data_IF_873712581044
#
_entry.id   IF_873712581044
#
_cell.length_a   1.000
_cell.length_b   1.000
_cell.length_c   1.000
_cell.angle_alpha   90.00
_cell.angle_beta   90.00
_cell.angle_gamma   90.00
#
_symmetry.space_group_name_H-M   'P 1'
#
loop_
_entity.id
_entity.type
_entity.pdbx_description
1 polymer ?
#
# COMPACT_ATOMS: atom_id res chain seq x y z
N UNK A 1 -2.25 59.25 -35.88
CA UNK A 1 -1.46 58.78 -34.76
C UNK A 1 -0.96 57.03 -34.65
N UNK A 2 0.20 57.50 -34.90
CA UNK A 2 1.55 56.11 -35.56
C UNK A 2 1.27 55.64 -34.38
N UNK A 3 0.83 54.25 -34.87
CA UNK A 3 1.29 52.99 -34.32
C UNK A 3 2.41 52.24 -34.90
N UNK A 4 3.52 53.49 -34.08
CA UNK A 4 4.71 52.78 -34.94
C UNK A 4 5.50 51.32 -34.64
N UNK A 5 5.79 51.20 -35.81
CA UNK A 5 6.52 49.61 -36.01
C UNK A 5 7.02 48.89 -34.52
N UNK A 6 6.23 48.43 -34.05
CA UNK A 6 6.59 47.48 -32.80
C UNK A 6 7.26 46.12 -33.36
N UNK A 7 8.65 46.05 -33.32
CA UNK A 7 9.63 45.47 -34.09
C UNK A 7 9.03 43.78 -33.67
N UNK A 8 8.79 42.61 -34.49
CA UNK A 8 8.47 41.45 -34.33
C UNK A 8 9.57 40.81 -32.63
N UNK A 9 8.80 40.40 -31.91
CA UNK A 9 9.41 39.94 -31.07
C UNK A 9 10.04 38.35 -31.57
N UNK A 10 9.95 37.81 -32.34
CA UNK A 10 10.29 36.36 -33.08
C UNK A 10 11.48 37.20 -33.48
N UNK A 11 11.79 38.16 -34.17
CA UNK A 11 12.98 38.78 -34.47
C UNK A 11 13.78 38.99 -33.37
N UNK A 12 13.32 40.11 -32.73
CA UNK A 12 14.19 40.41 -31.12
C UNK A 12 14.75 38.87 -30.77
N UNK A 13 13.81 38.25 -30.51
CA UNK A 13 14.18 36.65 -29.86
C UNK A 13 15.76 36.18 -30.35
N UNK A 14 15.69 36.51 -31.73
CA UNK A 14 16.49 35.69 -32.29
C UNK A 14 17.82 36.88 -32.59
N UNK A 15 17.95 38.12 -32.43
CA UNK A 15 18.96 38.55 -32.31
C UNK A 15 19.54 38.55 -30.61
N UNK A 16 18.88 38.24 -29.79
CA UNK A 16 19.37 38.19 -28.53
C UNK A 16 20.24 36.64 -28.27
N UNK A 17 19.27 35.99 -28.94
CA UNK A 17 20.43 34.73 -28.95
C UNK A 17 21.70 34.60 -29.87
N UNK A 18 21.80 35.22 -30.97
CA UNK A 18 22.75 35.60 -31.92
C UNK A 18 23.75 35.99 -30.72
N UNK A 19 23.36 37.33 -30.16
CA UNK A 19 24.16 38.10 -29.15
C UNK A 19 24.90 36.84 -27.72
N UNK A 20 24.08 36.07 -27.52
CA UNK A 20 24.24 35.33 -26.53
C UNK A 20 25.17 34.40 -26.39
N UNK A 21 25.69 33.62 -28.17
CA UNK A 21 26.20 32.59 -28.62
C UNK A 21 27.80 33.38 -28.62
N UNK A 22 27.73 34.93 -29.27
CA UNK A 22 28.49 35.89 -29.47
C UNK A 22 29.31 35.53 -27.86
N UNK A 23 28.75 36.05 -26.79
CA UNK A 23 28.99 36.29 -25.64
C UNK A 23 29.58 35.37 -24.91
N UNK A 24 28.91 33.68 -24.97
CA UNK A 24 29.42 33.02 -24.91
C UNK A 24 30.98 32.53 -25.68
N UNK A 25 31.08 32.71 -26.63
CA UNK A 25 32.60 32.68 -27.68
C UNK A 25 33.56 33.34 -26.93
N UNK A 26 32.78 34.48 -26.84
CA UNK A 26 33.99 35.84 -26.09
C UNK A 26 34.21 35.21 -24.94
N UNK A 27 33.72 34.12 -23.68
CA UNK A 27 34.31 34.11 -22.52
C UNK A 27 33.83 34.93 -21.85
N UNK A 28 32.22 35.24 -21.75
CA UNK A 28 31.18 36.08 -21.19
C UNK A 28 29.95 35.79 -20.37
N UNK A 29 30.16 34.88 -20.15
CA UNK A 29 28.56 33.85 -19.42
C UNK A 29 27.80 34.68 -18.57
N UNK A 30 28.15 35.36 -18.59
CA UNK A 30 27.15 36.11 -17.43
C UNK A 30 26.22 36.90 -17.88
N UNK A 31 27.08 37.64 -19.54
CA UNK A 31 26.22 38.53 -20.04
C UNK A 31 25.44 37.89 -20.94
N UNK A 32 26.06 36.64 -21.31
CA UNK A 32 25.20 35.38 -22.22
C UNK A 32 24.13 35.42 -21.79
N UNK A 33 23.96 35.06 -20.55
CA UNK A 33 22.64 34.60 -19.68
C UNK A 33 21.83 35.95 -19.74
N UNK A 34 21.54 37.21 -19.57
CA UNK A 34 21.27 38.35 -19.82
C UNK A 34 20.43 38.13 -21.26
N UNK A 35 21.20 38.08 -21.66
CA UNK A 35 20.46 38.33 -23.29
C UNK A 35 19.77 37.24 -23.59
N UNK A 36 19.91 36.08 -23.18
CA UNK A 36 19.42 34.51 -23.36
C UNK A 36 17.70 34.84 -22.94
N UNK A 37 18.08 35.34 -21.47
CA UNK A 37 16.66 35.86 -20.60
C UNK A 37 15.91 36.64 -21.54
N UNK A 38 16.40 37.76 -21.93
CA UNK A 38 15.55 38.79 -22.75
C UNK A 38 14.85 38.03 -23.71
N UNK A 39 15.44 37.01 -24.95
CA UNK A 39 15.12 36.04 -25.37
C UNK A 39 13.67 35.34 -25.46
N UNK A 40 13.82 34.80 -23.80
CA UNK A 40 12.81 33.68 -23.39
C UNK A 40 11.82 34.68 -23.12
N UNK A 41 12.08 36.52 -22.74
CA UNK A 41 11.08 37.42 -22.40
C UNK A 41 10.05 37.50 -23.94
N UNK A 42 10.82 37.65 -24.95
CA UNK A 42 10.47 37.93 -25.79
C UNK A 42 9.58 36.65 -26.64
N UNK A 43 9.58 35.38 -26.57
CA UNK A 43 8.79 34.15 -26.72
C UNK A 43 7.46 34.19 -25.64
N UNK A 44 8.05 34.64 -24.81
CA UNK A 44 6.39 34.77 -24.12
C UNK A 44 5.51 35.38 -24.30
N UNK A 45 5.96 36.74 -24.77
CA UNK A 45 5.35 37.38 -25.78
C UNK A 45 4.30 37.29 -26.56
N UNK A 46 4.91 35.97 -27.29
CA UNK A 46 3.95 35.25 -28.71
C UNK A 46 3.50 33.98 -28.28
N UNK A 47 3.35 33.89 -26.95
CA UNK A 47 3.10 32.56 -26.76
C UNK A 47 4.02 31.30 -27.05
N UNK A 48 4.83 31.38 -27.13
CA UNK A 48 6.40 30.66 -27.22
C UNK A 48 6.47 29.75 -26.36
N UNK A 49 6.01 28.97 -25.35
CA UNK A 49 6.29 28.81 -23.89
C UNK A 49 7.38 27.77 -23.99
N UNK A 50 7.71 26.72 -24.69
CA UNK A 50 8.59 25.77 -25.06
C UNK A 50 10.26 26.87 -25.01
N UNK A 51 9.81 27.58 -25.96
CA UNK A 51 11.11 28.47 -26.27
C UNK A 51 11.54 28.99 -25.29
N UNK A 52 10.46 30.16 -24.46
CA UNK A 52 10.87 30.40 -23.11
C UNK A 52 11.53 29.57 -22.28
N UNK A 53 11.02 28.52 -21.97
CA UNK A 53 11.72 27.78 -20.89
C UNK A 53 12.89 27.29 -21.69
N UNK A 54 13.09 26.80 -22.79
CA UNK A 54 14.53 26.54 -23.35
C UNK A 54 15.69 27.46 -22.75
N UNK A 55 15.09 29.06 -23.33
CA UNK A 55 16.20 29.40 -23.49
C UNK A 55 16.00 30.07 -21.99
N UNK A 56 15.24 30.42 -20.77
CA UNK A 56 15.40 30.35 -19.57
C UNK A 56 16.53 29.19 -19.07
N UNK A 57 16.39 27.76 -19.38
CA UNK A 57 17.20 26.79 -18.94
C UNK A 57 18.58 27.24 -19.54
N UNK A 58 18.67 27.81 -21.01
CA UNK A 58 20.33 28.19 -21.27
C UNK A 58 20.63 29.23 -20.31
N UNK A 59 19.88 30.33 -20.13
CA UNK A 59 20.09 31.56 -18.92
C UNK A 59 20.84 31.04 -17.85
N UNK A 60 20.16 30.29 -17.41
CA UNK A 60 20.19 29.31 -15.71
C UNK A 60 21.92 28.57 -16.48
N UNK A 61 22.08 27.88 -17.60
CA UNK A 61 23.49 27.39 -17.40
C UNK A 61 24.60 28.17 -17.62
N UNK A 62 24.46 29.46 -18.55
CA UNK A 62 25.44 30.07 -18.20
C UNK A 62 25.81 30.71 -16.97
N UNK A 63 24.79 31.07 -16.11
CA UNK A 63 24.55 31.62 -14.51
C UNK A 63 25.71 30.96 -14.04
N UNK A 64 25.64 29.53 -14.20
CA UNK A 64 25.99 28.26 -13.41
C UNK A 64 27.80 28.44 -13.69
N UNK A 65 28.08 28.53 -15.05
CA UNK A 65 29.22 29.06 -15.40
C UNK A 65 30.63 29.63 -14.65
N UNK A 66 29.63 30.70 -14.36
CA UNK A 66 30.04 31.45 -13.28
C UNK A 66 30.10 31.82 -12.13
N UNK A 67 29.18 30.71 -11.33
CA UNK A 67 29.07 30.07 -10.28
C UNK A 67 28.22 30.86 -9.68
N UNK A 68 26.92 31.30 -10.21
CA UNK A 68 26.12 32.78 -9.77
C UNK A 68 24.95 31.62 -9.24
N UNK A 69 24.85 30.72 -8.41
CA UNK A 69 23.84 29.85 -7.98
C UNK A 69 22.67 31.00 -7.61
N UNK A 70 22.37 32.14 -7.30
CA UNK A 70 21.22 32.79 -7.41
C UNK A 70 20.35 33.16 -8.39
N UNK A 71 21.14 33.78 -9.76
CA UNK A 71 20.89 33.86 -10.78
C UNK A 71 20.33 32.65 -11.53
N UNK A 72 21.06 31.54 -11.32
CA UNK A 72 20.84 30.35 -11.86
C UNK A 72 19.65 30.00 -11.20
N UNK A 73 19.55 29.95 -9.76
CA UNK A 73 17.67 29.57 -9.23
C UNK A 73 16.74 30.67 -9.91
N UNK A 74 17.21 31.81 -10.11
CA UNK A 74 15.80 32.66 -10.80
C UNK A 74 15.93 32.16 -12.17
N UNK A 75 16.56 32.24 -12.90
CA UNK A 75 16.12 31.67 -14.24
C UNK A 75 15.18 30.34 -14.47
N UNK A 76 15.69 29.27 -13.20
CA UNK A 76 14.87 28.13 -12.77
C UNK A 76 13.28 28.36 -12.88
N UNK A 77 13.60 29.82 -11.67
CA UNK A 77 11.57 29.35 -11.15
C UNK A 77 11.48 30.54 -12.23
N UNK A 78 11.56 31.20 -13.18
CA UNK A 78 11.12 31.68 -14.62
C UNK A 78 10.86 30.74 -15.70
N UNK A 79 11.68 29.83 -15.55
CA UNK A 79 11.18 28.80 -16.34
C UNK A 79 10.21 27.98 -16.22
N UNK A 80 10.03 27.54 -14.84
CA UNK A 80 9.19 26.69 -14.22
C UNK A 80 8.01 27.50 -13.78
N UNK A 81 7.70 28.76 -14.07
CA UNK A 81 6.84 29.67 -13.95
C UNK A 81 5.55 29.62 -15.44
N UNK A 82 6.77 29.53 -16.42
CA UNK A 82 6.17 29.25 -17.93
C UNK A 82 5.55 27.84 -18.14
N UNK A 83 6.02 26.57 -17.64
CA UNK A 83 5.38 25.44 -17.08
C UNK A 83 3.95 25.19 -16.64
N UNK A 84 3.97 26.22 -15.42
CA UNK A 84 2.74 25.89 -14.63
C UNK A 84 1.80 26.60 -15.11
N UNK A 85 1.92 27.63 -16.32
CA UNK A 85 0.56 28.18 -17.12
C UNK A 85 -0.18 27.32 -18.33
N UNK A 86 1.23 26.18 -18.62
CA UNK A 86 0.67 24.96 -19.56
C UNK A 86 0.25 24.10 -18.80
N UNK A 87 0.27 23.93 -17.12
CA UNK A 87 -0.17 22.71 -16.35
C UNK A 87 1.02 21.83 -15.94
N UNK A 88 2.16 21.99 -17.00
CA UNK A 88 3.15 20.98 -16.80
C UNK A 88 3.44 20.79 -15.37
N UNK A 89 2.91 20.55 -13.67
CA UNK A 89 3.26 20.58 -12.94
C UNK A 89 4.74 19.64 -12.65
N UNK A 90 4.48 18.51 -13.33
CA UNK A 90 5.82 17.27 -13.00
C UNK A 90 7.18 18.21 -13.46
N UNK A 91 7.53 18.94 -14.51
CA UNK A 91 8.57 19.43 -15.33
C UNK A 91 8.94 20.93 -14.11
N UNK A 92 7.44 21.40 -14.13
CA UNK A 92 7.81 23.13 -13.19
C UNK A 92 8.20 22.43 -11.57
N UNK A 93 8.02 21.50 -11.01
CA UNK A 93 8.35 20.84 -9.89
C UNK A 93 9.85 20.23 -9.37
N UNK A 94 10.14 19.55 -10.88
CA UNK A 94 11.58 19.80 -10.78
C UNK A 94 12.05 21.13 -10.93
N UNK A 95 11.66 22.02 -11.47
CA UNK A 95 12.78 23.19 -11.75
C UNK A 95 13.12 23.59 -10.72
N UNK A 96 11.75 23.75 -9.41
CA UNK A 96 11.89 24.53 -8.50
C UNK A 96 12.77 24.00 -7.51
N UNK A 97 12.90 22.67 -7.29
CA UNK A 97 13.54 21.60 -6.33
C UNK A 97 14.86 21.64 -6.79
N UNK A 98 15.36 21.95 -8.44
CA UNK A 98 16.89 22.31 -8.50
C UNK A 98 16.96 24.08 -8.25
N UNK A 99 16.15 24.81 -7.92
CA UNK A 99 16.18 26.26 -7.46
C UNK A 99 16.76 26.25 -6.08
N UNK A 100 16.10 25.44 -5.10
CA UNK A 100 16.06 25.08 -4.18
C UNK A 100 17.17 24.97 -3.50
N UNK A 101 17.71 24.17 -4.23
CA UNK A 101 19.04 23.50 -4.19
C UNK A 101 20.41 24.41 -4.27
N UNK A 102 20.32 25.47 -5.76
CA UNK A 102 21.21 26.36 -5.61
C UNK A 102 20.83 27.69 -4.87
N UNK A 103 19.54 27.82 -4.11
CA UNK A 103 19.66 28.73 -2.74
C UNK A 103 19.88 28.53 -1.49
N UNK A 104 19.96 27.09 -1.56
CA UNK A 104 20.60 26.79 -0.36
C UNK A 104 21.87 26.44 0.00
N UNK A 105 22.16 26.20 -1.60
CA UNK A 105 24.20 26.38 -1.41
C UNK A 105 24.49 27.95 -1.26
N UNK A 106 23.66 29.04 -1.66
CA UNK A 106 23.84 30.55 -1.15
C UNK A 106 23.21 30.79 0.13
N UNK A 107 23.26 29.89 0.77
CA UNK A 107 22.63 29.81 2.19
C UNK A 107 21.30 30.86 2.46
N UNK A 108 20.62 30.91 1.32
CA UNK A 108 18.89 31.43 1.06
C UNK A 108 18.03 30.86 1.73
N UNK A 109 18.24 30.00 2.82
CA UNK A 109 17.27 28.67 3.21
C UNK A 109 15.89 29.22 3.29
N UNK A 110 15.23 30.71 3.93
CA UNK A 110 13.53 30.90 3.56
C UNK A 110 13.32 30.64 1.96
N UNK A 111 13.81 31.50 1.20
CA UNK A 111 13.56 30.95 -0.40
C UNK A 111 13.64 29.50 -0.76
N UNK A 112 14.97 29.09 -0.27
CA UNK A 112 14.66 27.40 -0.73
C UNK A 112 14.29 26.67 -0.31
N UNK A 113 13.58 27.10 0.54
CA UNK A 113 12.40 26.18 2.22
C UNK A 113 11.24 26.81 0.93
N UNK A 114 10.35 28.03 0.80
CA UNK A 114 9.82 28.24 -0.40
C UNK A 114 9.54 27.55 -1.67
N UNK A 115 11.00 27.42 -2.38
CA UNK A 115 11.13 27.11 -3.85
C UNK A 115 10.81 25.76 -3.58
N UNK A 116 11.36 24.59 -2.70
CA UNK A 116 11.18 23.24 -1.95
C UNK A 116 9.33 22.98 -1.90
N UNK A 117 8.51 24.41 -1.31
CA UNK A 117 7.42 23.85 -0.77
C UNK A 117 6.69 23.74 -2.39
N UNK A 118 6.92 25.24 -3.41
CA UNK A 118 6.06 24.79 -4.32
C UNK A 118 6.47 23.15 -5.54
N UNK A 119 7.77 23.21 -5.19
CA UNK A 119 8.40 21.61 -5.83
C UNK A 119 6.78 20.81 -5.37
N UNK A 120 6.90 20.49 -3.99
CA UNK A 120 6.33 19.68 -3.15
C UNK A 120 4.93 19.64 -3.90
N UNK A 121 4.59 20.52 -3.59
CA UNK A 121 2.71 21.13 -4.32
C UNK A 121 3.01 20.26 -5.97
N UNK A 122 3.92 21.06 -6.73
CA UNK A 122 3.73 20.54 -7.79
C UNK A 122 3.87 19.04 -8.54
N UNK A 123 4.89 18.50 -7.89
CA UNK A 123 4.58 16.78 -7.82
C UNK A 123 3.39 16.31 -7.63
N UNK A 124 2.67 17.51 -6.21
CA UNK A 124 1.07 16.76 -5.66
C UNK A 124 0.70 16.72 -6.85
N UNK A 125 0.37 17.68 -7.51
CA UNK A 125 -0.69 18.25 -8.88
C UNK A 125 -0.27 17.00 -9.72
N UNK A 126 0.89 17.11 -10.19
CA UNK A 126 1.46 15.75 -11.24
C UNK A 126 1.05 14.37 -10.62
N UNK A 127 0.48 14.11 -9.48
CA UNK A 127 0.59 12.87 -9.00
C UNK A 127 1.14 11.99 -8.52
N UNK A 128 2.78 12.31 -8.32
CA UNK A 128 3.69 11.88 -8.18
C UNK A 128 4.26 11.84 -6.50
N UNK A 129 3.24 11.16 -6.30
CA UNK A 129 3.55 10.69 -4.80
C UNK A 129 4.43 10.76 -3.90
N UNK A 130 5.20 9.64 -4.73
CA UNK A 130 6.46 9.12 -4.27
C UNK A 130 7.85 10.49 -4.22
N UNK A 131 7.65 11.11 -5.05
CA UNK A 131 8.65 12.62 -5.17
C UNK A 131 8.29 13.27 -4.24
N UNK A 132 7.45 13.65 -4.27
CA UNK A 132 6.68 14.50 -3.07
C UNK A 132 7.18 14.18 -1.50
N UNK A 133 6.77 13.15 -1.32
CA UNK A 133 7.15 12.47 -0.26
C UNK A 133 8.58 12.83 0.33
N UNK A 134 9.57 12.23 -0.97
CA UNK A 134 11.06 12.12 -1.18
C UNK A 134 11.68 13.44 -1.14
N UNK A 135 11.01 14.35 -1.47
CA UNK A 135 11.23 15.63 -1.05
C UNK A 135 11.01 16.19 0.01
N UNK A 136 9.87 16.08 0.41
CA UNK A 136 9.73 16.37 2.19
C UNK A 136 10.68 16.38 3.11
N UNK A 137 11.07 14.49 2.73
CA UNK A 137 12.36 14.10 3.46
C UNK A 137 13.49 15.17 3.96
N UNK A 138 13.83 14.95 2.84
CA UNK A 138 15.23 15.74 2.11
C UNK A 138 15.02 17.14 2.61
N UNK A 139 13.56 17.77 2.74
CA UNK A 139 13.56 19.19 2.87
C UNK A 139 13.60 19.68 4.51
N UNK A 140 12.63 18.30 5.83
CA UNK A 140 13.03 18.32 7.21
C UNK A 140 14.30 18.29 7.54
N UNK A 141 15.14 17.37 7.09
CA UNK A 141 16.43 17.48 7.09
C UNK A 141 17.40 18.39 7.13
N UNK A 142 17.22 19.60 5.70
CA UNK A 142 17.87 20.76 5.90
C UNK A 142 17.03 21.31 6.69
N UNK A 143 15.92 21.75 7.01
CA UNK A 143 15.23 22.51 8.35
C UNK A 143 15.51 22.49 8.95
N UNK A 144 16.04 21.10 9.93
CA UNK A 144 16.19 20.79 11.02
C UNK A 144 17.50 21.39 11.33
N UNK A 145 19.05 21.20 10.39
CA UNK A 145 19.67 21.37 10.44
C UNK A 145 20.31 22.53 10.86
N UNK A 146 19.50 23.50 9.87
CA UNK A 146 19.65 25.24 10.03
C UNK A 146 18.91 25.81 10.91
N UNK A 147 17.61 25.67 11.65
CA UNK A 147 17.56 26.04 12.85
C UNK A 147 16.18 27.03 12.07
N UNK A 148 15.93 27.10 10.49
CA UNK A 148 15.78 28.25 10.16
C UNK A 148 13.86 27.86 10.65
N UNK A 149 13.19 29.30 9.78
CA UNK A 149 12.16 29.49 10.27
C UNK A 149 11.44 28.72 9.04
N UNK A 150 10.19 27.87 9.04
CA UNK A 150 9.93 27.14 7.77
C UNK A 150 8.52 28.44 7.03
N UNK A 151 8.88 28.92 5.57
CA UNK A 151 8.01 29.20 4.76
C UNK A 151 6.72 28.81 4.84
N UNK A 152 5.51 29.45 4.78
CA UNK A 152 4.20 29.56 4.64
C UNK A 152 3.81 28.36 3.82
N UNK A 153 4.77 28.33 2.34
CA UNK A 153 4.78 27.56 1.28
C UNK A 153 4.80 26.09 1.46
N UNK A 154 5.94 25.86 2.33
CA UNK A 154 6.30 24.91 2.74
C UNK A 154 5.19 23.99 3.70
N UNK A 155 5.14 24.96 4.89
CA UNK A 155 3.69 24.11 5.59
C UNK A 155 3.07 23.64 5.19
N UNK A 156 2.21 24.44 4.24
CA UNK A 156 1.45 24.11 3.44
C UNK A 156 1.66 22.68 3.14
N UNK A 157 2.70 22.66 2.43
CA UNK A 157 3.25 21.42 1.12
C UNK A 157 3.49 20.02 2.05
N UNK A 158 4.03 20.45 3.67
CA UNK A 158 4.28 19.61 4.48
C UNK A 158 2.99 19.08 4.71
N UNK A 159 1.69 19.77 4.86
CA UNK A 159 -0.08 19.34 5.45
C UNK A 159 -0.48 18.56 3.91
N UNK A 160 -0.07 18.48 3.19
CA UNK A 160 -0.86 18.75 1.70
C UNK A 160 -0.60 16.99 1.81
N UNK A 161 0.94 16.62 1.50
CA UNK A 161 1.74 15.46 1.94
C UNK A 161 1.23 13.82 3.01
N UNK A 162 1.30 14.86 4.44
CA UNK A 162 0.48 14.58 5.16
C UNK A 162 -0.76 13.81 5.38
N UNK A 163 -1.48 14.88 4.68
CA UNK A 163 -3.19 14.04 4.37
C UNK A 163 -3.18 13.58 3.07
N UNK A 164 -2.45 13.81 1.82
CA UNK A 164 -3.04 13.42 0.69
C UNK A 164 -2.18 11.83 0.55
N UNK A 165 -1.12 11.96 1.16
CA UNK A 165 0.26 10.76 0.94
C UNK A 165 0.24 9.66 2.13
N UNK A 166 0.30 10.33 3.37
CA UNK A 166 0.48 9.36 4.68
C UNK A 166 -0.98 8.84 5.11
N UNK A 167 -2.06 9.53 5.15
CA UNK A 167 -3.09 9.36 5.49
C UNK A 167 -3.42 9.86 6.63
N UNK A 168 -2.61 10.87 7.05
CA UNK A 168 -2.72 11.66 9.02
C UNK A 168 -3.84 12.24 8.49
N UNK A 169 -4.91 11.74 9.89
CA UNK A 169 -5.70 13.36 10.08
C UNK A 169 -5.74 14.27 10.75
N UNK A 170 -5.60 15.40 10.02
CA UNK A 170 -5.30 16.82 10.26
C UNK A 170 -6.41 17.32 10.50
N UNK A 171 -7.00 18.52 11.82
CA UNK A 171 -7.73 19.03 12.20
C UNK A 171 -7.82 20.41 11.12
N UNK A 172 -9.14 20.53 10.19
CA UNK A 172 -9.37 21.74 9.16
C UNK A 172 -9.18 22.88 9.40
N UNK A 173 -9.30 22.95 10.90
CA UNK A 173 -8.70 24.46 11.73
C UNK A 173 -7.25 24.71 10.52
N UNK A 174 -6.49 23.57 11.19
CA UNK A 174 -4.95 23.61 11.17
C UNK A 174 -4.59 24.04 9.57
N UNK A 175 -5.11 23.38 8.87
CA UNK A 175 -4.74 23.20 7.25
C UNK A 175 -5.57 24.56 6.81
N UNK A 176 -6.45 24.82 7.50
CA UNK A 176 -7.28 26.37 6.76
C UNK A 176 -6.50 27.65 7.13
N UNK A 177 -5.84 27.54 8.26
CA UNK A 177 -4.64 28.42 8.56
C UNK A 177 -3.41 28.50 7.59
N UNK A 178 -2.90 27.16 7.74
CA UNK A 178 -1.63 27.00 7.02
C UNK A 178 -2.32 28.03 4.97
N UNK A 179 -3.40 27.69 4.61
CA UNK A 179 -3.57 27.91 3.26
C UNK A 179 -3.67 29.70 3.47
N UNK A 180 -4.71 30.13 4.54
CA UNK A 180 -4.75 31.66 4.69
C UNK A 180 -3.22 32.60 4.71
N UNK A 181 -1.90 31.89 5.21
CA UNK A 181 -0.77 32.50 5.14
C UNK A 181 -0.17 32.30 4.12
N UNK A 182 -0.36 31.47 3.05
CA UNK A 182 0.37 31.40 1.87
C UNK A 182 -0.35 32.40 1.02
N UNK A 183 1.27 33.35 -0.12
CA UNK A 183 0.71 33.93 -0.76
C UNK A 183 1.56 33.74 -2.95
N UNK A 184 0.52 32.70 -2.96
CA UNK A 184 1.19 32.62 -4.17
C UNK A 184 1.49 33.72 -5.74
N UNK A 185 2.32 33.41 -6.30
CA UNK A 185 2.46 34.14 -7.17
C UNK A 185 1.80 34.37 -8.24
N UNK A 186 1.22 35.06 -9.27
CA UNK A 186 0.31 34.53 -10.27
C UNK A 186 0.35 33.70 -11.00
N UNK A 187 1.38 33.56 -11.32
CA UNK A 187 1.39 31.94 -12.39
C UNK A 187 1.12 30.53 -11.28
N UNK A 188 1.54 30.91 -10.12
CA UNK A 188 1.21 29.81 -9.13
C UNK A 188 -0.58 29.27 -8.67
N UNK A 189 -0.60 30.53 -8.54
CA UNK A 189 -2.06 30.68 -8.07
C UNK A 189 -3.01 29.41 -8.85
N UNK A 190 -3.22 28.92 -9.90
CA UNK A 190 -3.71 27.79 -10.10
C UNK A 190 -3.72 26.46 -9.77
N UNK A 191 -1.96 26.25 -9.47
CA UNK A 191 -1.73 25.04 -8.96
C UNK A 191 -2.05 24.99 -7.25
N UNK A 192 -2.04 25.71 -7.04
CA UNK A 192 -2.05 26.00 -5.33
C UNK A 192 -3.43 26.03 -4.94
N UNK A 193 -4.82 26.58 -5.73
CA UNK A 193 -5.77 26.45 -5.81
C UNK A 193 -6.63 25.15 -5.76
N UNK A 194 -6.11 24.51 -7.00
CA UNK A 194 -6.46 22.94 -7.55
C UNK A 194 -6.19 22.24 -6.23
N UNK A 195 -4.82 22.80 -5.74
CA UNK A 195 -3.88 21.45 -4.83
C UNK A 195 -4.84 21.53 -3.17
N UNK A 196 -5.47 22.85 -3.40
CA UNK A 196 -6.09 23.10 -1.73
C UNK A 196 -7.34 22.76 -1.85
N UNK A 197 -8.27 22.21 -2.92
CA UNK A 197 -9.20 21.95 -3.41
C UNK A 197 -9.24 20.67 -3.13
N UNK A 198 -8.19 20.36 -4.03
CA UNK A 198 -8.00 19.02 -3.30
C UNK A 198 -7.76 18.06 -1.90
N UNK A 199 -7.39 18.99 -1.22
CA UNK A 199 -6.68 18.60 0.12
C UNK A 199 -8.18 18.71 1.11
N UNK A 200 -8.67 20.15 0.43
CA UNK A 200 -9.83 19.92 1.32
C UNK A 200 -11.23 18.97 1.38
N UNK A 201 -11.13 18.74 0.12
CA UNK A 201 -11.98 17.44 -0.47
C UNK A 201 -11.35 16.02 0.73
N UNK A 202 -10.27 15.79 0.71
CA UNK A 202 -9.95 14.91 1.46
C UNK A 202 -10.02 14.91 2.65
N UNK A 203 -10.02 16.22 3.10
CA UNK A 203 -10.35 15.55 4.84
C UNK A 203 -11.93 15.72 4.60
N UNK A 204 -12.67 16.01 4.27
CA UNK A 204 -13.97 15.76 3.98
C UNK A 204 -14.83 14.18 3.42
N UNK A 205 -13.83 13.67 2.79
CA UNK A 205 -13.80 12.37 2.54
C UNK A 205 -13.59 11.10 3.68
N UNK A 206 -14.93 10.11 3.54
CA UNK A 206 -14.73 9.32 4.31
C UNK A 206 -14.36 7.80 3.46
N UNK A 207 -13.12 7.17 4.01
CA UNK A 207 -13.02 5.81 3.52
C UNK A 207 -12.84 4.66 4.56
N UNK A 208 -13.84 3.64 4.70
CA UNK A 208 -13.81 2.76 5.89
C UNK A 208 -13.62 1.58 5.36
N UNK A 209 -12.70 0.26 5.96
CA UNK A 209 -12.98 -0.83 5.59
C UNK A 209 -13.27 -1.62 7.08
N UNK A 210 -14.30 -2.07 6.43
CA UNK A 210 -15.24 -2.80 7.57
C UNK A 210 -15.76 -4.31 7.54
N UNK A 211 -15.93 -4.83 8.85
CA UNK A 211 -16.83 -5.81 8.33
C UNK A 211 -18.32 -5.88 8.03
N UNK A 212 -17.94 -6.87 6.91
CA UNK A 212 -19.38 -6.94 6.37
C UNK A 212 -20.75 -7.47 6.97
N UNK A 213 -20.41 -8.57 8.49
CA UNK A 213 -21.34 -8.37 9.39
C UNK A 213 -20.50 -7.84 10.79
N UNK A 214 -20.83 -8.92 11.44
CA UNK A 214 -20.83 -8.56 13.03
C UNK A 214 -18.88 -8.89 13.17
N UNK A 215 -18.03 -7.67 13.96
CA UNK A 215 -16.90 -7.43 14.10
C UNK A 215 -16.01 -9.27 14.54
N UNK A 216 -15.16 -9.43 13.87
CA UNK A 216 -14.31 -10.63 14.40
C UNK A 216 -13.39 -10.53 14.90
N UNK A 217 -13.65 -10.62 16.14
CA UNK A 217 -11.89 -10.60 16.56
C UNK A 217 -10.71 -11.70 16.42
N UNK A 218 -12.14 -13.22 16.31
CA UNK A 218 -11.01 -14.06 15.76
C UNK A 218 -11.62 -14.93 14.78
N UNK A 219 -11.11 -15.58 13.69
CA UNK A 219 -11.29 -15.94 12.50
C UNK A 219 -10.68 -17.59 12.08
N UNK A 220 -11.25 -18.37 11.91
CA UNK A 220 -10.75 -19.55 11.54
C UNK A 220 -9.80 -19.86 10.20
N UNK A 221 -8.65 -20.54 10.03
CA UNK A 221 -7.83 -20.67 8.46
C UNK A 221 -8.58 -21.23 8.22
N UNK A 222 -8.17 -20.63 6.94
CA UNK A 222 -9.41 -20.92 5.50
C UNK A 222 -10.65 -20.95 5.15
N UNK A 223 -11.39 -20.19 5.99
CA UNK A 223 -12.46 -19.96 6.10
C UNK A 223 -12.44 -18.37 5.71
N UNK A 224 -13.06 -18.05 4.06
CA UNK A 224 -13.50 -16.80 3.84
C UNK A 224 -13.79 -15.70 4.69
N UNK A 225 -13.65 -14.36 4.79
CA UNK A 225 -14.06 -13.42 5.62
C UNK A 225 -14.22 -12.17 4.78
N UNK A 226 -15.44 -11.56 4.86
CA UNK A 226 -16.38 -10.89 3.87
C UNK A 226 -15.97 -9.16 4.46
N UNK A 227 -15.21 -8.45 3.84
CA UNK A 227 -15.50 -7.20 4.16
C UNK A 227 -15.61 -6.24 3.28
N UNK A 228 -16.45 -4.91 3.64
CA UNK A 228 -17.03 -4.11 3.50
C UNK A 228 -16.25 -2.95 3.20
N UNK A 229 -16.02 -2.20 1.80
CA UNK A 229 -15.03 -0.91 1.43
C UNK A 229 -15.92 0.12 1.16
N UNK A 230 -16.12 0.91 1.99
CA UNK A 230 -16.81 2.03 1.65
C UNK A 230 -16.42 3.43 1.63
N UNK A 231 -16.79 4.43 0.73
CA UNK A 231 -16.42 5.59 0.81
C UNK A 231 -17.53 6.55 0.37
N UNK A 232 -17.19 7.90 0.96
CA UNK A 232 -18.64 8.68 1.05
C UNK A 232 -17.78 10.13 0.49
N UNK A 233 -17.61 10.81 -0.80
CA UNK A 233 -17.18 11.92 -0.83
C UNK A 233 -18.39 13.07 -1.27
N UNK A 234 -18.03 14.29 -1.09
CA UNK A 234 -18.68 15.38 -1.09
C UNK A 234 -19.25 15.72 -2.71
N UNK A 235 -18.59 15.30 -3.46
CA UNK A 235 -18.47 15.29 -5.08
C UNK A 235 -18.55 13.96 -5.71
N UNK A 236 -18.67 13.88 -6.88
CA UNK A 236 -18.68 12.91 -7.82
C UNK A 236 -16.94 12.69 -7.84
N UNK A 237 -16.81 11.42 -8.04
CA UNK A 237 -15.66 10.78 -8.02
C UNK A 237 -15.73 9.40 -8.52
N UNK A 238 -14.51 9.40 -9.43
CA UNK A 238 -13.86 7.89 -10.08
C UNK A 238 -13.00 7.37 -9.25
N UNK A 239 -12.35 6.07 -9.07
CA UNK A 239 -11.08 5.45 -8.82
C UNK A 239 -10.36 5.00 -9.50
N UNK A 240 -9.20 5.59 -9.80
CA UNK A 240 -7.82 5.28 -10.67
C UNK A 240 -6.95 4.70 -10.25
N UNK A 241 -6.49 4.48 -8.77
CA UNK A 241 -5.77 3.76 -8.35
C UNK A 241 -6.06 3.34 -6.91
N UNK A 242 -5.24 2.37 -6.83
CA UNK A 242 -5.88 1.29 -5.40
C UNK A 242 -4.74 0.29 -5.14
N UNK A 243 -4.30 0.81 -3.64
CA UNK A 243 -2.91 -0.22 -3.06
C UNK A 243 -3.83 -0.41 -1.61
N UNK A 244 -3.70 -2.23 -1.93
CA UNK A 244 -3.76 -2.71 -0.58
C UNK A 244 -2.97 -3.76 0.24
N UNK A 245 -2.45 -3.23 1.36
CA UNK A 245 -1.93 -3.53 2.66
C UNK A 245 -2.30 -4.92 3.19
N UNK A 246 -1.95 -5.91 3.22
CA UNK A 246 -1.81 -7.46 3.59
C UNK A 246 -1.03 -8.36 4.57
N UNK A 247 -1.22 -8.64 5.13
CA UNK A 247 -0.23 -9.28 6.50
C UNK A 247 0.30 -10.80 5.19
N UNK A 248 1.16 -11.30 5.39
CA UNK A 248 1.35 -12.89 4.78
C UNK A 248 0.37 -13.98 5.30
N UNK A 249 -0.46 -13.65 6.21
CA UNK A 249 -1.25 -14.57 6.79
C UNK A 249 -2.48 -14.52 5.77
N UNK A 250 -2.56 -13.50 5.16
CA UNK A 250 -3.68 -13.50 4.59
C UNK A 250 -3.82 -13.09 3.08
N UNK A 251 -4.53 -13.52 2.00
CA UNK A 251 -4.35 -13.53 0.56
C UNK A 251 -6.04 -12.93 0.59
N UNK A 252 -6.45 -12.20 -0.74
CA UNK A 252 -7.70 -11.75 -1.28
C UNK A 252 -7.96 -12.68 -2.23
N UNK A 253 -9.04 -13.29 -1.91
CA UNK A 253 -9.69 -14.34 -2.93
C UNK A 253 -10.76 -13.63 -4.10
N UNK A 254 -11.13 -12.33 -4.03
CA UNK A 254 -12.53 -11.49 -4.85
C UNK A 254 -12.05 -10.10 -4.49
N UNK A 255 -11.80 -9.74 -5.95
CA UNK A 255 -11.51 -8.01 -5.75
C UNK A 255 -12.65 -7.51 -6.28
N UNK A 256 -12.64 -6.24 -5.53
CA UNK A 256 -13.70 -5.32 -5.91
C UNK A 256 -13.95 -5.15 -7.61
N UNK A 257 -15.08 -5.33 -7.49
CA UNK A 257 -15.29 -4.65 -9.46
C UNK A 257 -15.67 -3.27 -9.38
N UNK A 258 -14.87 -2.50 -9.39
CA UNK A 258 -14.74 -1.00 -9.51
C UNK A 258 -15.90 -0.28 -10.26
N UNK A 259 -16.89 0.39 -10.41
CA UNK A 259 -17.78 1.43 -11.08
C UNK A 259 -16.71 2.29 -11.61
N UNK A 260 -16.91 2.35 -13.05
CA UNK A 260 -16.20 3.84 -14.01
C UNK A 260 -16.65 5.05 -13.96
N UNK A 261 -18.22 5.10 -13.15
CA UNK A 261 -18.91 6.27 -13.16
C UNK A 261 -18.51 7.12 -12.13
N UNK A 262 -18.68 8.15 -12.43
CA UNK A 262 -18.25 8.90 -10.85
C UNK A 262 -19.51 8.79 -10.17
N UNK A 263 -19.30 8.68 -8.74
CA UNK A 263 -20.33 9.03 -7.96
C UNK A 263 -19.76 9.44 -6.61
N UNK A 264 -20.51 9.90 -5.66
CA UNK A 264 -20.65 10.72 -4.63
C UNK A 264 -20.22 9.52 -3.55
N UNK A 265 -21.03 8.16 -3.46
CA UNK A 265 -20.95 7.00 -2.42
C UNK A 265 -20.63 5.66 -3.28
N UNK A 266 -20.08 4.44 -2.61
CA UNK A 266 -20.11 3.13 -3.10
C UNK A 266 -19.84 2.42 -2.32
N UNK A 267 -20.00 1.15 -2.49
CA UNK A 267 -19.91 0.20 -1.33
C UNK A 267 -19.15 -1.26 -2.66
N UNK A 268 -18.37 -1.62 -1.88
CA UNK A 268 -17.71 -2.82 -2.90
C UNK A 268 -17.07 -4.04 -1.28
N UNK A 269 -17.97 -5.62 -1.40
CA UNK A 269 -17.22 -6.58 -0.85
C UNK A 269 -16.58 -7.11 -1.04
N UNK A 270 -15.44 -7.28 -0.40
CA UNK A 270 -14.43 -7.89 -0.78
C UNK A 270 -14.05 -9.41 -0.24
N UNK A 271 -13.26 -10.16 -0.53
CA UNK A 271 -13.66 -11.73 -0.04
C UNK A 271 -12.31 -11.64 0.46
N UNK A 272 -11.67 -12.31 1.65
CA UNK A 272 -10.50 -12.50 1.71
C UNK A 272 -10.12 -14.10 2.70
N UNK A 273 -9.03 -14.91 2.80
CA UNK A 273 -9.12 -16.01 2.81
C UNK A 273 -7.81 -16.04 3.75
N UNK A 274 -7.90 -16.28 5.37
CA UNK A 274 -6.65 -16.54 6.07
C UNK A 274 -6.13 -17.61 5.53
N UNK A 275 -5.14 -18.02 5.52
CA UNK A 275 -3.71 -18.93 5.32
C UNK A 275 -2.67 -19.30 6.22
N UNK A 276 -2.54 -18.92 7.26
CA UNK A 276 -1.47 -19.06 8.33
C UNK A 276 -2.28 -18.49 9.62
N UNK A 277 -2.36 -19.13 10.67
CA UNK A 277 -2.16 -19.46 11.87
C UNK A 277 -1.84 -18.19 12.99
N UNK A 278 -2.28 -17.41 13.09
CA UNK A 278 -1.64 -16.46 14.50
C UNK A 278 -2.14 -14.97 13.78
N UNK A 279 -1.24 -13.95 13.81
CA UNK A 279 -1.91 -12.67 13.48
C UNK A 279 -2.32 -12.31 11.72
N UNK A 280 -3.77 -12.00 11.28
CA UNK A 280 -4.01 -11.48 10.49
C UNK A 280 -3.98 -9.76 10.40
N UNK A 281 -4.30 -9.31 9.22
CA UNK A 281 -4.29 -7.69 9.04
C UNK A 281 -4.69 -7.31 7.62
N UNK A 282 -5.59 -6.67 7.51
CA UNK A 282 -6.47 -6.04 6.28
C UNK A 282 -6.18 -4.80 6.19
N UNK A 283 -5.43 -3.94 4.95
CA UNK A 283 -5.39 -2.23 5.26
C UNK A 283 -3.78 -2.09 5.76
N UNK A 284 -4.08 -0.59 5.61
CA UNK A 284 -4.49 -0.16 4.99
C UNK A 284 -5.02 -0.04 3.58
N UNK A 285 -6.16 0.55 2.97
CA UNK A 285 -6.43 0.23 1.76
C UNK A 285 -6.17 2.18 1.22
N UNK A 286 -5.18 2.20 0.24
CA UNK A 286 -4.81 3.03 -0.29
C UNK A 286 -6.09 3.46 -1.34
N UNK A 287 -6.50 4.62 -1.88
CA UNK A 287 -7.09 4.50 -2.81
C UNK A 287 -6.75 6.11 -3.79
N UNK A 288 -6.98 6.46 -4.97
CA UNK A 288 -6.99 7.70 -5.09
C UNK A 288 -8.20 7.83 -5.65
N UNK A 289 -9.04 8.65 -5.33
CA UNK A 289 -10.11 9.24 -6.57
C UNK A 289 -9.83 10.75 -7.50
N UNK A 290 -10.45 10.38 -8.96
CA UNK A 290 -10.19 11.25 -9.57
C UNK A 290 -11.65 12.12 -9.37
N UNK A 291 -11.81 13.62 -9.92
CA UNK A 291 -13.08 13.99 -10.37
C UNK A 291 -12.45 15.02 -11.37
N UNK A 292 -13.70 15.91 -12.17
CA UNK A 292 -13.06 16.89 -12.94
C UNK A 292 -12.06 18.19 -12.46
N UNK A 293 -12.08 18.04 -11.03
CA UNK A 293 -11.51 19.57 -10.79
C UNK A 293 -10.23 19.10 -9.75
N UNK A 294 -10.37 17.68 -8.77
CA UNK A 294 -9.84 17.32 -7.83
C UNK A 294 -9.16 16.15 -7.64
N UNK A 295 -8.51 16.05 -6.94
CA UNK A 295 -7.64 14.59 -6.61
C UNK A 295 -7.35 14.27 -5.05
N UNK A 296 -8.34 13.22 -5.16
CA UNK A 296 -8.35 13.11 -3.63
C UNK A 296 -7.47 11.50 -2.88
N UNK A 297 -6.67 11.32 -2.28
CA UNK A 297 -5.56 10.17 -2.15
C UNK A 297 -6.22 10.09 -0.42
N UNK A 298 -6.66 8.72 -0.45
CA UNK A 298 -7.22 8.67 1.13
C UNK A 298 -6.99 6.93 1.62
N UNK A 299 -6.77 6.64 2.82
CA UNK A 299 -6.51 5.96 3.68
C UNK A 299 -7.04 5.17 3.83
N UNK A 300 -8.10 4.09 4.05
CA UNK A 300 -8.57 3.19 5.13
C UNK A 300 -8.21 3.01 6.76
N UNK A 301 -8.69 2.65 7.52
CA UNK A 301 -8.16 1.92 8.88
C UNK A 301 -7.51 0.73 8.49
N UNK A 302 -7.16 0.27 9.73
CA UNK A 302 -5.93 -1.17 9.61
C UNK A 302 -7.27 -2.11 10.39
N UNK A 303 -7.91 -3.26 9.90
CA UNK A 303 -8.70 -4.27 10.46
C UNK A 303 -7.62 -5.74 10.86
N UNK A 304 -7.05 -5.64 12.44
CA UNK A 304 -6.49 -6.53 12.66
C UNK A 304 -7.20 -7.55 13.37
N UNK A 305 -7.16 -9.14 13.56
CA UNK A 305 -7.56 -10.01 14.03
C UNK A 305 -7.03 -11.16 14.02
N UNK A 306 -7.02 -12.39 15.38
CA UNK A 306 -6.56 -13.03 15.47
C UNK A 306 -6.56 -14.40 14.16
N UNK A 307 -6.32 -15.35 13.41
CA UNK A 307 -6.19 -16.49 13.28
C UNK A 307 -6.43 -17.54 13.88
N UNK A 308 -7.24 -18.46 14.22
CA UNK A 308 -7.49 -19.47 14.77
C UNK A 308 -7.31 -20.68 14.22
N UNK A 309 -5.81 -21.76 14.83
CA UNK A 309 -5.29 -22.87 14.06
C UNK A 309 -6.23 -23.58 13.13
N UNK A 310 -6.17 -24.24 12.07
CA UNK A 310 -7.31 -24.93 11.50
C UNK A 310 -7.55 -25.94 12.10
N UNK A 311 -8.80 -26.28 12.23
CA UNK A 311 -9.37 -27.82 13.06
C UNK A 311 -8.47 -29.21 12.28
N UNK A 312 -8.55 -30.09 13.48
CA UNK A 312 -7.98 -31.80 12.97
C UNK A 312 -9.71 -32.56 12.77
N UNK A 313 -9.75 -33.33 11.86
CA UNK A 313 -10.34 -34.16 11.50
C UNK A 313 -9.88 -35.51 11.48
N UNK A 314 -9.81 -35.91 12.53
CA UNK A 314 -9.93 -37.80 12.68
C UNK A 314 -10.43 -38.68 11.81
N UNK A 315 -10.09 -39.49 10.96
CA UNK A 315 -10.67 -40.93 10.24
C UNK A 315 -10.36 -41.85 10.88
N UNK A 316 -10.85 -42.76 11.44
CA UNK A 316 -10.26 -44.45 11.92
C UNK A 316 -10.91 -45.52 10.84
N UNK A 317 -9.92 -46.20 10.31
CA UNK A 317 -10.41 -47.52 9.46
C UNK A 317 -9.89 -48.82 10.42
N UNK A 318 -10.54 -49.39 10.42
CA UNK A 318 -10.19 -51.04 10.91
C UNK A 318 -10.22 -52.36 9.90
N UNK A 319 -9.41 -52.83 9.62
CA UNK A 319 -9.13 -54.00 8.80
C UNK A 319 -8.80 -55.32 9.13
N UNK A 320 -9.38 -56.65 9.35
CA UNK A 320 -10.48 -56.71 8.79
C UNK A 320 -11.72 -56.61 10.12
N UNK A 321 -13.13 -55.75 9.34
CA UNK A 321 -14.35 -55.62 9.89
C UNK A 321 -14.72 -56.98 10.93
N UNK A 322 -14.52 -58.43 10.31
CA UNK A 322 -14.73 -59.15 10.73
C UNK A 322 -13.76 -60.70 10.95
N UNK A 323 -13.16 -61.31 11.45
CA UNK A 323 -12.28 -61.80 11.63
C UNK A 323 -12.60 -63.26 12.34
N UNK A 324 -12.40 -64.35 12.01
CA UNK A 324 -12.33 -66.03 12.11
C UNK A 324 -11.21 -66.23 12.79
N UNK A 325 -10.99 -66.98 14.33
CA UNK A 325 -9.70 -67.66 15.05
C UNK A 325 -10.68 -68.72 15.72
N UNK A 326 -9.81 -69.36 15.92
CA UNK A 326 -10.04 -70.72 17.22
C UNK A 326 -9.69 -70.24 18.70
N UNK A 327 -10.17 -71.09 19.49
CA UNK A 327 -9.18 -70.90 21.24
C UNK A 327 -8.02 -70.82 21.04
N UNK A 328 -7.44 -69.84 21.40
CA UNK A 328 -5.82 -69.43 21.68
C UNK A 328 -5.02 -69.26 20.88
N UNK A 329 -5.72 -69.39 19.19
CA UNK A 329 -5.05 -68.30 18.11
C UNK A 329 -5.20 -67.10 18.17
N UNK A 330 -4.49 -66.40 17.54
CA UNK A 330 -4.23 -64.71 17.40
C UNK A 330 -5.08 -64.46 16.05
N UNK A 331 -5.59 -63.31 16.47
CA UNK A 331 -6.20 -62.41 15.51
C UNK A 331 -5.45 -61.20 14.76
N UNK A 332 -5.19 -60.72 14.15
CA UNK A 332 -4.33 -59.56 13.70
C UNK A 332 -5.40 -57.86 12.74
N UNK A 333 -5.39 -57.19 13.53
CA UNK A 333 -6.59 -56.01 13.10
C UNK A 333 -5.50 -54.64 12.80
N UNK A 334 -5.22 -54.80 11.86
CA UNK A 334 -5.01 -53.41 11.26
C UNK A 334 -5.62 -51.91 10.97
N UNK A 335 -4.98 -51.01 11.95
CA UNK A 335 -5.39 -50.20 12.06
C UNK A 335 -5.27 -48.67 11.73
N UNK A 336 -5.45 -48.25 11.13
CA UNK A 336 -5.19 -46.67 9.85
C UNK A 336 -5.74 -45.42 10.62
N UNK A 337 -5.36 -44.11 11.45
CA UNK A 337 -5.80 -43.09 11.59
C UNK A 337 -5.04 -41.99 10.33
N UNK A 338 -6.17 -41.41 9.83
CA UNK A 338 -5.99 -40.60 8.86
C UNK A 338 -6.63 -38.96 9.23
N UNK A 339 -5.71 -38.08 9.29
CA UNK A 339 -6.18 -36.81 9.78
C UNK A 339 -6.59 -36.12 8.48
N UNK A 340 -7.82 -36.18 8.16
CA UNK A 340 -8.55 -35.74 7.35
C UNK A 340 -8.83 -33.67 7.34
N UNK A 341 -8.34 -33.23 8.17
CA UNK A 341 -8.64 -31.66 8.90
C UNK A 341 -7.57 -31.24 7.97
N UNK A 342 -7.68 -30.06 7.93
CA UNK A 342 -6.95 -28.96 7.68
C UNK A 342 -5.45 -28.22 8.33
N UNK A 343 -5.54 -29.03 9.96
CA UNK A 343 -4.74 -28.44 10.55
C UNK A 343 -4.17 -29.43 11.41
N UNK A 344 -3.51 -29.78 12.24
CA UNK A 344 -2.72 -31.15 13.17
C UNK A 344 -3.20 -31.36 13.90
N UNK A 345 -3.53 -32.77 14.05
CA UNK A 345 -3.80 -33.24 15.45
C UNK A 345 -2.55 -33.20 16.34
N UNK A 346 -2.74 -33.39 17.45
CA UNK A 346 -1.60 -33.33 18.54
C UNK A 346 -1.81 -34.05 19.88
N UNK A 347 -1.07 -35.08 20.38
CA UNK A 347 -1.52 -36.22 21.27
C UNK A 347 -2.38 -36.64 21.27
N UNK A 348 -2.54 -37.90 20.10
CA UNK A 348 -3.67 -38.12 19.96
C UNK A 348 -3.71 -39.83 20.47
N UNK A 349 -4.56 -40.06 21.34
CA UNK A 349 -4.51 -41.08 22.25
C UNK A 349 -5.21 -42.04 22.02
N UNK A 350 -4.70 -43.13 21.22
CA UNK A 350 -5.92 -44.57 21.36
C UNK A 350 -5.89 -45.37 22.09
N UNK A 351 -7.13 -45.79 22.13
CA UNK A 351 -7.40 -47.09 23.26
C UNK A 351 -8.16 -48.46 22.56
N UNK A 352 -7.87 -49.18 22.81
CA UNK A 352 -8.21 -50.56 22.50
C UNK A 352 -9.28 -51.63 23.46
N UNK A 353 -10.53 -51.25 23.69
CA UNK A 353 -11.29 -51.73 24.36
C UNK A 353 -11.54 -53.48 23.91
N UNK A 354 -10.86 -54.36 24.32
CA UNK A 354 -11.82 -55.62 24.03
C UNK A 354 -12.87 -56.27 24.93
N UNK A 355 -13.50 -57.11 24.38
CA UNK A 355 -14.62 -58.23 24.90
C UNK A 355 -13.97 -59.00 25.84
N UNK A 356 -14.47 -59.49 26.74
CA UNK A 356 -14.06 -60.63 28.14
C UNK A 356 -13.61 -61.38 27.36
N UNK A 357 -13.67 -62.34 25.97
CA UNK A 357 -13.15 -62.79 25.45
C UNK A 357 -11.91 -63.17 24.16
N UNK A 358 -11.31 -61.95 24.51
CA UNK A 358 -10.22 -61.42 24.32
C UNK A 358 -8.93 -60.54 25.20
N UNK A 359 -7.84 -60.88 25.03
CA UNK A 359 -6.72 -60.60 25.17
C UNK A 359 -5.90 -60.16 24.36
N UNK A 360 -5.01 -58.82 24.44
CA UNK A 360 -4.05 -58.72 23.28
C UNK A 360 -2.81 -59.64 23.93
N UNK A 361 -2.39 -59.59 22.90
CA UNK A 361 -0.88 -61.10 22.96
C UNK A 361 0.34 -59.84 22.55
N UNK A 362 -0.15 -58.90 21.98
CA UNK A 362 1.44 -58.12 21.93
C UNK A 362 0.81 -56.66 21.63
N UNK A 363 1.41 -55.65 22.37
CA UNK A 363 1.29 -54.15 22.39
C UNK A 363 0.61 -53.96 23.87
N UNK A 364 0.32 -52.51 23.76
CA UNK A 364 -0.13 -52.00 24.89
C UNK A 364 -1.46 -51.67 24.55
N UNK A 365 -2.59 -51.75 25.85
CA UNK A 365 -4.48 -51.17 25.56
C UNK A 365 -4.41 -49.55 25.25
N UNK A 366 -2.89 -48.67 25.42
CA UNK A 366 -3.40 -47.47 24.83
C UNK A 366 -1.74 -47.00 24.01
N UNK A 367 -2.22 -46.09 23.16
CA UNK A 367 -0.92 -45.70 22.30
C UNK A 367 -1.70 -44.23 21.99
N UNK A 368 -0.01 -43.53 22.35
CA UNK A 368 -0.10 -42.20 22.01
C UNK A 368 0.76 -41.96 20.43
N UNK A 369 -0.12 -40.97 19.79
CA UNK A 369 0.24 -40.46 18.10
C UNK A 369 0.89 -38.79 18.54
N UNK A 370 2.00 -38.15 19.00
CA UNK A 370 2.21 -37.34 19.57
C UNK A 370 1.83 -36.06 18.31
N UNK A 371 1.78 -36.36 17.25
CA UNK A 371 1.52 -35.70 15.76
C UNK A 371 1.00 -36.40 14.69
N UNK A 372 0.42 -35.65 14.01
CA UNK A 372 -0.34 -36.37 12.68
C UNK A 372 -0.69 -34.67 11.92
N UNK A 373 -0.24 -34.96 10.58
CA UNK A 373 -0.22 -33.64 9.74
C UNK A 373 -1.69 -33.78 9.26
N UNK A 374 -1.95 -32.67 8.10
CA UNK A 374 -3.35 -32.93 7.55
C UNK A 374 -2.86 -33.26 6.25
N UNK A 375 -3.66 -34.69 5.95
CA UNK A 375 -3.61 -35.63 5.50
C UNK A 375 -2.74 -36.92 5.54
N UNK A 376 -1.97 -36.97 6.90
CA UNK A 376 -0.63 -37.78 6.75
C UNK A 376 -1.96 -38.75 7.58
N UNK A 377 -1.39 -40.08 7.64
CA UNK A 377 -2.32 -41.58 8.31
C UNK A 377 -0.68 -41.83 8.75
N UNK A 378 -1.48 -42.94 9.75
CA UNK A 378 -0.46 -44.05 10.60
C UNK A 378 -1.08 -45.60 10.77
N UNK A 379 -0.68 -46.11 10.63
CA UNK A 379 -1.10 -47.37 10.73
C UNK A 379 0.07 -48.22 11.79
N UNK A 380 -0.67 -49.01 12.26
CA UNK A 380 -0.63 -50.18 13.29
C UNK A 380 -1.55 -51.46 13.32
N UNK A 381 -0.99 -52.59 14.10
CA UNK A 381 -1.46 -53.41 14.11
C UNK A 381 -1.78 -53.74 15.80
N UNK A 382 -2.93 -54.57 16.19
CA UNK A 382 -3.06 -54.88 17.06
C UNK A 382 -3.38 -56.64 16.78
N UNK A 383 -2.53 -56.94 17.86
CA UNK A 383 -2.79 -58.47 17.99
C UNK A 383 -3.59 -59.32 19.08
N UNK A 384 -4.80 -59.87 18.73
CA UNK A 384 -5.83 -60.18 19.68
C UNK A 384 -5.77 -61.36 19.67
N UNK A 385 -5.90 -61.81 21.06
CA UNK A 385 -5.54 -63.56 21.43
C UNK A 385 -6.99 -64.09 21.55
N UNK A 386 -7.69 -64.94 21.03
CA UNK A 386 -8.99 -65.56 21.75
C UNK A 386 -8.30 -66.51 23.45
N UNK A 387 -9.47 -65.79 24.29
CA UNK A 387 -9.34 -66.73 25.49
C UNK A 387 -10.83 -67.09 25.86
N UNK A 388 -12.25 -66.94 24.74
CA UNK A 388 -13.22 -66.97 25.33
C UNK A 388 -13.85 -67.66 23.81
N UNK A 389 -15.19 -68.23 23.92
CA UNK A 389 -15.81 -68.71 23.02
C UNK A 389 -16.88 -67.91 22.40
N UNK A 390 -16.99 -67.37 21.38
CA UNK A 390 -18.23 -66.57 21.15
C UNK A 390 -18.21 -65.44 19.73
N UNK A 391 -18.62 -64.80 19.78
CA UNK A 391 -18.65 -63.44 19.23
C UNK A 391 -18.49 -62.47 20.05
N UNK A 392 -17.29 -61.70 19.38
CA UNK A 392 -16.54 -60.65 20.60
C UNK A 392 -16.12 -59.72 20.10
N UNK A 393 -15.85 -58.52 20.71
CA UNK A 393 -15.52 -57.18 19.88
C UNK A 393 -14.19 -56.34 20.38
N UNK A 394 -13.34 -55.98 19.03
CA UNK A 394 -12.68 -55.21 19.50
C UNK A 394 -12.48 -53.71 19.03
N UNK A 395 -12.75 -52.35 19.86
CA UNK A 395 -13.68 -51.38 19.82
C UNK A 395 -12.27 -50.51 19.55
N UNK A 396 -11.99 -49.50 18.65
CA UNK A 396 -10.94 -48.71 18.51
C UNK A 396 -11.35 -47.15 18.96
N UNK A 397 -10.32 -46.63 20.06
CA UNK A 397 -10.81 -45.33 19.92
C UNK A 397 -9.87 -44.24 20.26
N UNK A 398 -9.87 -43.42 18.85
CA UNK A 398 -9.06 -42.51 18.89
C UNK A 398 -9.55 -40.57 19.40
N UNK A 399 -9.10 -40.37 20.18
CA UNK A 399 -9.29 -38.78 20.54
C UNK A 399 -7.85 -38.31 20.91
N UNK A 400 -8.37 -37.19 19.75
CA UNK A 400 -7.30 -35.89 19.43
C UNK A 400 -7.07 -34.87 20.71
N UNK A 401 -6.22 -35.31 21.29
CA UNK A 401 -5.60 -34.33 22.46
C UNK A 401 -6.07 -32.89 22.72
N UNK A 402 -5.89 -32.06 21.64
CA UNK A 402 -6.34 -30.76 21.18
C UNK A 402 -8.00 -30.42 20.89
N UNK A 403 -8.29 -30.86 20.12
CA UNK A 403 -9.56 -30.64 19.50
C UNK A 403 -11.11 -31.62 20.97
N UNK A 404 -10.47 -32.58 21.70
CA UNK A 404 -11.03 -33.58 22.25
C UNK A 404 -12.09 -34.58 21.42
N UNK A 405 -12.22 -34.29 20.11
CA UNK A 405 -12.78 -35.05 18.97
C UNK A 405 -12.31 -36.58 19.30
N UNK A 406 -13.57 -37.61 19.70
CA UNK A 406 -13.41 -38.91 19.47
C UNK A 406 -13.51 -39.74 18.48
N UNK A 407 -13.37 -40.28 17.65
CA UNK A 407 -13.90 -41.31 16.70
C UNK A 407 -13.60 -42.55 17.04
N UNK A 408 -14.67 -43.72 16.86
CA UNK A 408 -14.26 -44.93 17.14
C UNK A 408 -14.68 -45.81 16.11
N UNK A 409 -14.19 -46.92 16.03
CA UNK A 409 -14.41 -48.40 14.98
C UNK A 409 -14.89 -49.71 16.14
N UNK A 410 -15.45 -50.62 15.63
CA UNK A 410 -15.48 -51.55 15.93
C UNK A 410 -15.30 -53.05 15.09
N UNK A 411 -14.50 -53.86 15.52
CA UNK A 411 -14.18 -54.95 14.69
C UNK A 411 -14.95 -56.47 15.24
N UNK A 412 -15.39 -57.15 14.74
CA UNK A 412 -16.21 -58.54 14.89
C UNK A 412 -15.51 -59.56 14.68
N UNK A 413 -14.46 -59.93 15.74
CA UNK A 413 -13.97 -61.55 16.31
C UNK A 413 -14.93 -62.96 16.48
N UNK A 414 -15.01 -63.73 15.88
CA UNK A 414 -15.78 -64.75 15.59
C UNK A 414 -14.80 -66.16 16.73
N UNK A 415 -15.04 -66.44 17.35
CA UNK A 415 -13.58 -67.34 18.56
C UNK A 415 -14.98 -68.65 17.95
N UNK A 416 -14.02 -69.79 17.84
CA UNK A 416 -14.61 -70.78 17.26
C UNK A 416 -15.11 -71.99 18.03
#
# INVERSE_FOLDING_TARGET
>A
MFKFLKSDPAKKAKKYIEKAIIEIEEGFPEYASVEYEKAARCFLEIEQTDFAVKYFREASYCALENNNHVRCSEMKIAAAECLLQEGRYDEAGNLYSESSDHLQREKKSIEANRALGVAIVGYLAARNFSTAINLMRKAEKRIQDTSSKKDPHYILAELCVKILCEGVDIPSEQFENATKSIKPKASERPLFEFLIASTRLALQTEIILDWAGAPQKEVSVKEPIEIELRYKCPVEVQIIDRRLSLSNSVIMTKEPEYTQSPSTEESWLLEFKPVLSGEGSIGPFTVTFEGDKVLVNKHTNVLEFKIARAPSKLSLELSPERVSCNLGEEAVLQITILNEGDGPAENIEVVVELSDGLELSLGNEAKLINFLGSGENVRFQAFVKAVGQGDELVTIKAVDGRSGREVAKTSLVRVG
#
